data_IF_797502017882
#
_entry.id   IF_797502017882
#
_cell.length_a   1.000
_cell.length_b   1.000
_cell.length_c   1.000
_cell.angle_alpha   90.00
_cell.angle_beta   90.00
_cell.angle_gamma   90.00
#
_symmetry.space_group_name_H-M   'P 1'
#
loop_
_entity.id
_entity.type
_entity.pdbx_description
1 polymer ?
#
# COMPACT_ATOMS: atom_id res chain seq x y z
N UNK A 1 3.21 5.84 -15.06
CA UNK A 1 4.50 6.91 -14.33
C UNK A 1 4.50 6.48 -13.69
N UNK A 2 5.55 6.76 -12.49
CA UNK A 2 5.89 6.55 -11.19
C UNK A 2 5.67 7.84 -10.37
N UNK A 3 5.05 8.23 -9.72
CA UNK A 3 5.20 8.72 -8.43
C UNK A 3 5.31 8.73 -7.29
N UNK A 4 6.40 9.40 -6.22
CA UNK A 4 6.20 9.68 -5.19
C UNK A 4 6.79 10.95 -4.41
N UNK A 5 6.54 10.82 -3.69
CA UNK A 5 7.28 11.84 -2.19
C UNK A 5 8.81 12.04 -2.13
N UNK A 6 9.67 12.93 -2.30
CA UNK A 6 11.23 13.34 -1.63
C UNK A 6 11.19 14.03 -0.88
N UNK A 7 12.02 14.43 0.40
CA UNK A 7 12.34 15.14 0.72
C UNK A 7 14.20 16.01 -0.16
N UNK A 8 14.04 16.91 -0.59
CA UNK A 8 15.19 17.59 -0.54
C UNK A 8 15.95 18.55 -0.09
N UNK A 9 17.36 18.61 -0.18
CA UNK A 9 18.41 18.75 0.10
C UNK A 9 18.26 19.90 1.31
N UNK A 10 16.76 20.90 0.92
CA UNK A 10 17.02 22.21 1.78
C UNK A 10 16.01 21.48 2.56
N UNK A 11 15.16 20.13 3.15
CA UNK A 11 14.61 19.79 3.59
C UNK A 11 13.04 19.63 3.23
N UNK A 12 12.53 19.96 2.61
CA UNK A 12 11.40 20.28 1.57
C UNK A 12 10.76 19.24 1.05
N UNK A 13 9.37 18.64 2.12
CA UNK A 13 8.83 17.50 1.12
C UNK A 13 8.18 17.94 -0.43
N UNK A 14 8.64 17.19 -1.28
CA UNK A 14 7.68 17.78 -2.94
C UNK A 14 7.43 16.32 -3.70
N UNK A 15 6.12 16.35 -4.08
CA UNK A 15 5.53 14.89 -4.91
C UNK A 15 6.57 15.48 -5.84
N UNK A 16 7.20 13.68 -6.65
CA UNK A 16 7.85 14.22 -7.65
C UNK A 16 8.01 13.02 -8.56
N UNK A 17 8.27 12.84 -9.76
CA UNK A 17 8.61 12.07 -10.55
C UNK A 17 9.97 11.12 -10.64
N UNK A 18 9.29 9.45 -10.39
CA UNK A 18 10.30 8.83 -10.56
C UNK A 18 10.80 8.18 -10.99
N UNK A 19 11.82 8.07 -12.22
CA UNK A 19 12.72 7.31 -13.32
C UNK A 19 11.80 6.06 -13.60
N UNK A 20 11.46 5.10 -14.79
CA UNK A 20 11.47 3.43 -14.89
C UNK A 20 12.29 3.08 -14.22
N UNK A 21 13.95 3.24 -14.01
CA UNK A 21 14.99 3.06 -13.58
C UNK A 21 15.17 2.78 -11.93
N UNK A 22 14.73 4.19 -11.23
CA UNK A 22 14.41 4.18 -10.20
C UNK A 22 15.90 5.19 -9.40
N UNK A 23 16.27 5.68 -10.46
CA UNK A 23 17.31 6.46 -10.56
C UNK A 23 17.64 7.78 -10.28
N UNK A 24 16.35 8.44 -11.22
CA UNK A 24 16.24 9.84 -11.33
C UNK A 24 14.69 10.17 -10.97
N UNK A 25 14.84 11.65 -10.35
CA UNK A 25 13.89 11.91 -10.15
C UNK A 25 13.40 13.63 -10.22
N UNK A 26 12.22 13.80 -10.76
CA UNK A 26 12.04 14.99 -11.04
C UNK A 26 10.73 15.70 -10.07
N UNK A 27 10.88 16.66 -8.96
CA UNK A 27 9.92 17.25 -8.22
C UNK A 27 9.22 18.06 -9.30
N UNK A 28 7.75 17.82 -8.93
CA UNK A 28 6.58 18.15 -9.18
C UNK A 28 7.03 20.05 -9.37
N UNK A 29 7.14 20.41 -8.13
CA UNK A 29 7.67 22.19 -8.39
C UNK A 29 8.62 22.42 -9.47
N UNK A 30 9.73 21.61 -10.16
CA UNK A 30 10.58 22.03 -11.38
C UNK A 30 9.70 21.71 -12.25
N UNK A 31 8.79 21.45 -12.65
CA UNK A 31 7.81 20.66 -13.63
C UNK A 31 6.37 22.33 -13.47
N UNK A 32 6.59 23.06 -13.07
CA UNK A 32 5.56 24.18 -12.83
C UNK A 32 4.26 23.68 -12.30
N UNK A 33 4.40 22.80 -11.17
CA UNK A 33 3.14 22.01 -10.84
C UNK A 33 3.59 21.96 -9.50
N UNK A 34 3.68 23.23 -8.35
CA UNK A 34 3.41 23.54 -7.11
C UNK A 34 2.53 22.99 -5.97
N UNK A 35 2.62 21.78 -5.34
CA UNK A 35 1.58 21.26 -4.54
C UNK A 35 2.39 20.66 -3.06
N UNK A 36 1.62 21.07 -1.99
CA UNK A 36 2.28 20.54 -0.46
C UNK A 36 2.14 19.15 -0.40
N UNK A 37 1.39 18.30 -1.19
CA UNK A 37 1.42 16.93 -1.14
C UNK A 37 0.82 16.18 -2.91
N UNK A 38 1.47 14.91 -2.72
CA UNK A 38 0.93 14.24 -4.22
C UNK A 38 -0.95 13.90 -4.00
N UNK A 39 -1.37 14.11 -2.72
CA UNK A 39 -2.73 13.60 -2.27
C UNK A 39 -3.36 15.23 -3.06
N UNK A 40 -2.77 16.25 -2.78
CA UNK A 40 -3.50 17.19 -3.59
C UNK A 40 -3.06 17.30 -5.58
N UNK A 41 -1.87 16.76 -5.81
CA UNK A 41 -1.62 16.42 -7.02
C UNK A 41 -2.39 16.15 -7.93
N UNK A 42 -3.02 14.83 -7.13
CA UNK A 42 -3.66 13.61 -7.82
C UNK A 42 -5.35 14.16 -8.97
N UNK A 43 -5.63 14.88 -8.13
CA UNK A 43 -6.74 15.19 -8.92
C UNK A 43 -6.70 15.77 -10.61
N UNK A 44 -5.34 16.70 -10.49
CA UNK A 44 -4.79 17.39 -11.30
C UNK A 44 -3.89 16.40 -12.10
N UNK A 45 -3.11 15.61 -11.97
CA UNK A 45 -2.50 14.82 -12.97
C UNK A 45 -3.27 13.82 -13.33
N UNK A 46 -4.11 14.34 -14.94
CA UNK A 46 -5.08 13.26 -15.23
C UNK A 46 -4.30 13.06 -16.60
N UNK A 47 -4.72 11.72 -17.54
CA UNK A 47 -3.92 11.05 -18.22
C UNK A 47 -2.93 12.20 -19.36
N UNK A 48 -3.89 13.15 -19.84
CA UNK A 48 -3.20 14.53 -20.67
C UNK A 48 -2.11 15.37 -19.79
N UNK A 49 -2.24 15.51 -18.57
CA UNK A 49 -1.42 16.43 -18.02
C UNK A 49 -0.02 15.18 -18.00
N UNK A 50 0.01 14.45 -17.58
CA UNK A 50 0.52 12.91 -17.14
C UNK A 50 1.78 12.93 -18.47
N UNK A 51 1.09 12.79 -19.97
CA UNK A 51 1.40 12.43 -21.31
C UNK A 51 2.30 14.37 -21.00
N UNK A 52 2.04 14.95 -21.06
CA UNK A 52 2.61 16.39 -20.99
C UNK A 52 4.09 16.57 -19.91
N UNK A 53 3.87 15.99 -18.79
CA UNK A 53 5.03 15.70 -18.18
C UNK A 53 5.94 14.85 -18.79
N UNK A 54 5.52 13.63 -19.31
CA UNK A 54 6.36 12.82 -19.83
C UNK A 54 7.23 13.11 -21.12
N UNK A 55 6.76 14.37 -21.51
CA UNK A 55 7.43 14.86 -22.87
C UNK A 55 8.29 15.86 -21.93
N UNK A 56 8.22 16.94 -21.00
CA UNK A 56 8.55 17.92 -20.30
C UNK A 56 9.93 17.64 -19.44
N UNK A 57 10.15 15.93 -19.20
CA UNK A 57 11.24 15.68 -18.45
C UNK A 57 12.59 15.38 -19.28
N UNK A 58 12.14 14.96 -20.36
CA UNK A 58 13.22 15.09 -21.47
C UNK A 58 14.16 15.77 -21.51
N UNK A 59 13.56 16.81 -20.94
CA UNK A 59 14.22 18.24 -21.44
C UNK A 59 14.94 19.14 -20.28
N UNK A 60 14.42 18.37 -19.26
CA UNK A 60 14.41 18.85 -17.60
C UNK A 60 15.50 18.49 -17.38
N UNK A 61 16.70 18.30 -16.35
CA UNK A 61 17.37 18.07 -16.10
C UNK A 61 16.89 16.94 -14.19
N UNK A 62 17.27 16.08 -13.95
CA UNK A 62 16.75 14.89 -13.34
C UNK A 62 17.98 15.26 -11.88
N UNK A 63 17.04 14.97 -10.77
CA UNK A 63 18.31 14.86 -10.05
C UNK A 63 18.41 13.28 -9.54
N UNK A 64 19.68 13.07 -9.31
CA UNK A 64 19.71 11.79 -8.54
C UNK A 64 19.33 11.08 -7.38
N UNK A 65 18.58 10.25 -7.30
CA UNK A 65 18.05 9.36 -6.49
C UNK A 65 18.84 9.33 -4.89
N UNK A 66 19.72 9.52 -4.84
CA UNK A 66 20.77 9.63 -4.01
C UNK A 66 20.80 10.92 -3.30
N UNK A 67 20.22 11.94 -4.08
CA UNK A 67 20.30 13.63 -4.02
C UNK A 67 19.20 14.09 -3.04
N UNK A 68 17.90 13.01 -2.62
CA UNK A 68 16.96 13.18 -2.29
C UNK A 68 16.73 11.70 -1.29
N UNK A 69 15.75 12.63 -0.18
CA UNK A 69 15.23 11.41 0.55
C UNK A 69 13.89 10.97 0.56
N UNK A 70 13.83 9.63 0.09
CA UNK A 70 12.33 9.33 -0.27
C UNK A 70 11.44 8.97 0.76
N UNK A 71 10.45 9.74 0.53
CA UNK A 71 9.50 9.18 1.37
C UNK A 71 8.57 8.73 1.27
N UNK A 72 7.43 7.83 1.99
CA UNK A 72 6.30 7.40 1.40
C UNK A 72 5.50 8.21 0.14
N UNK A 73 4.59 7.50 -0.47
CA UNK A 73 4.36 8.35 -1.94
C UNK A 73 2.96 8.95 -1.02
N UNK A 74 2.49 8.71 -0.19
CA UNK A 74 1.82 9.29 0.17
C UNK A 74 1.62 9.46 2.01
N UNK A 75 2.84 10.38 2.94
CA UNK A 75 3.57 10.05 3.87
C UNK A 75 2.58 10.57 4.62
N UNK A 76 1.05 11.41 4.42
CA UNK A 76 0.35 11.81 5.42
C UNK A 76 -0.86 11.21 4.84
N UNK A 77 -1.80 10.10 4.80
CA UNK A 77 -2.94 9.70 4.14
C UNK A 77 -4.11 10.95 4.98
N UNK A 78 -5.06 11.45 4.02
CA UNK A 78 -6.18 12.61 4.51
C UNK A 78 -7.06 11.60 5.82
N UNK A 79 -7.27 10.65 5.16
CA UNK A 79 -8.10 9.59 5.88
C UNK A 79 -7.47 8.10 6.31
N UNK A 80 -7.79 7.52 7.38
CA UNK A 80 -7.54 5.87 7.38
C UNK A 80 -7.41 5.39 6.38
N UNK A 81 -6.40 4.35 6.49
CA UNK A 81 -6.28 3.91 5.08
C UNK A 81 -7.62 2.53 5.38
N UNK A 82 -8.39 2.31 4.36
CA UNK A 82 -9.28 0.91 4.61
C UNK A 82 -8.41 -0.28 3.79
N UNK A 83 -8.93 -0.95 4.61
CA UNK A 83 -8.39 -2.25 4.36
C UNK A 83 -8.96 -3.70 4.28
N UNK A 84 -9.18 -4.77 3.90
CA UNK A 84 -10.01 -5.72 3.65
C UNK A 84 -8.96 -6.82 4.25
N UNK A 85 -9.65 -7.87 5.48
CA UNK A 85 -9.40 -8.46 5.73
C UNK A 85 -10.07 -9.59 5.41
N UNK A 86 -8.96 -10.84 5.19
CA UNK A 86 -9.00 -12.84 4.71
C UNK A 86 -9.24 -11.79 3.29
N UNK A 87 -8.62 -11.97 2.12
CA UNK A 87 -9.24 -11.57 0.54
C UNK A 87 -8.83 -12.81 -0.04
N UNK A 88 -8.23 -13.72 0.74
CA UNK A 88 -7.67 -14.77 -0.38
C UNK A 88 -7.39 -16.32 0.21
N UNK A 89 -8.43 -17.18 -0.46
CA UNK A 89 -8.64 -18.36 0.04
C UNK A 89 -7.68 -18.97 1.38
N UNK A 90 -6.34 -18.97 0.40
CA UNK A 90 -5.23 -19.72 1.16
C UNK A 90 -4.96 -19.26 2.69
N UNK A 91 -5.11 -18.09 2.06
CA UNK A 91 -5.12 -17.19 3.40
C UNK A 91 -5.76 -17.14 4.62
N UNK A 92 -7.20 -17.62 4.40
CA UNK A 92 -8.56 -17.87 5.31
C UNK A 92 -8.27 -18.78 5.68
N UNK A 93 -7.55 -20.09 5.55
CA UNK A 93 -7.58 -21.61 5.61
C UNK A 93 -6.36 -21.07 6.71
N UNK A 94 -5.15 -20.43 6.57
CA UNK A 94 -4.16 -20.31 7.64
C UNK A 94 -4.60 -19.89 8.84
N UNK A 95 -5.79 -18.45 8.00
CA UNK A 95 -5.51 -18.00 9.95
C UNK A 95 -7.09 -18.37 10.83
N UNK A 96 -7.86 -19.17 10.12
CA UNK A 96 -8.67 -20.11 10.65
C UNK A 96 -8.20 -21.45 11.84
N UNK A 97 -7.11 -21.76 11.08
CA UNK A 97 -5.98 -22.87 11.79
C UNK A 97 -5.67 -22.10 13.11
N UNK A 98 -4.91 -20.42 12.58
CA UNK A 98 -4.35 -20.24 14.40
C UNK A 98 -5.74 -20.00 14.84
N UNK A 99 -6.60 -19.37 14.55
CA UNK A 99 -7.60 -19.09 15.37
C UNK A 99 -9.07 -18.53 14.80
N UNK A 100 -9.72 -19.99 14.91
CA UNK A 100 -11.03 -19.94 14.21
C UNK A 100 -12.18 -18.65 14.67
N UNK A 101 -12.04 -18.61 15.94
CA UNK A 101 -13.00 -17.29 16.87
C UNK A 101 -12.83 -16.40 16.67
N UNK A 102 -11.47 -15.88 16.06
CA UNK A 102 -11.11 -14.17 15.38
C UNK A 102 -11.26 -14.30 13.81
N UNK A 103 -11.37 -14.87 13.25
CA UNK A 103 -11.25 -15.23 11.57
C UNK A 103 -12.14 -16.32 10.89
N UNK A 104 -12.69 -17.34 11.65
CA UNK A 104 -13.64 -17.93 10.35
C UNK A 104 -14.90 -17.03 9.65
N UNK A 105 -14.63 -17.18 8.82
CA UNK A 105 -16.03 -16.42 7.62
C UNK A 105 -16.06 -17.53 6.69
N UNK A 106 -17.39 -16.89 6.20
CA UNK A 106 -18.26 -17.35 5.49
C UNK A 106 -17.85 -16.83 3.67
N UNK A 107 -17.01 -15.81 3.57
CA UNK A 107 -16.79 -15.09 2.26
C UNK A 107 -17.84 -15.09 1.70
N UNK A 108 -19.13 -13.93 2.16
CA UNK A 108 -20.10 -13.82 1.72
C UNK A 108 -20.33 -12.41 1.55
N UNK A 109 -19.55 -11.65 2.78
CA UNK A 109 -20.04 -10.55 2.32
C UNK A 109 -18.02 -10.18 2.82
N UNK A 110 -17.48 -9.14 2.15
CA UNK A 110 -15.92 -8.38 2.05
C UNK A 110 -16.13 -8.13 4.25
N UNK A 111 -14.64 -8.33 4.56
CA UNK A 111 -14.41 -7.82 5.71
C UNK A 111 -13.80 -6.34 5.64
N UNK A 112 -14.07 -5.73 6.00
CA UNK A 112 -13.64 -4.13 6.10
C UNK A 112 -13.31 -3.50 7.32
N UNK A 113 -12.07 -3.13 7.58
CA UNK A 113 -11.52 -2.49 8.61
C UNK A 113 -10.72 -1.34 7.96
N UNK A 114 -10.26 -0.56 9.14
CA UNK A 114 -9.30 0.90 9.10
C UNK A 114 -7.67 0.54 9.47
N UNK A 115 -6.81 1.34 9.05
CA UNK A 115 -6.03 1.93 9.93
C UNK A 115 -5.81 2.92 10.25
N UNK A 116 -5.14 3.31 11.09
CA UNK A 116 -4.86 5.03 11.40
C UNK A 116 -3.65 5.19 10.77
N UNK A 117 -3.32 5.95 10.29
CA UNK A 117 -2.14 6.32 9.82
C UNK A 117 -1.53 7.80 10.38
N UNK A 118 -0.73 8.24 10.81
CA UNK A 118 -0.45 9.63 11.42
C UNK A 118 0.83 9.87 10.28
N UNK A 119 1.90 8.79 10.24
CA UNK A 119 3.16 8.93 8.68
C UNK A 119 2.96 7.69 8.45
N UNK A 120 2.85 7.51 7.23
CA UNK A 120 3.30 6.43 6.88
C UNK A 120 4.83 6.01 6.29
N UNK A 121 5.37 4.59 7.06
CA UNK A 121 7.02 4.08 6.73
C UNK A 121 7.12 4.60 4.99
N UNK A 122 8.08 5.08 5.11
CA UNK A 122 8.84 5.13 3.21
C UNK A 122 9.77 3.65 3.43
N UNK A 123 10.07 3.21 2.37
CA UNK A 123 11.49 2.24 1.98
C UNK A 123 12.45 2.28 2.50
N UNK A 124 13.01 1.43 3.27
CA UNK A 124 14.30 1.73 3.90
C UNK A 124 13.99 2.23 5.09
N UNK A 125 12.53 2.41 5.86
CA UNK A 125 12.42 2.89 6.96
C UNK A 125 11.48 2.06 7.77
N UNK A 126 11.87 2.60 9.05
CA UNK A 126 11.71 1.37 10.44
C UNK A 126 10.57 0.71 10.39
N UNK A 127 9.26 -0.48 10.99
CA UNK A 127 8.76 -0.82 11.33
C UNK A 127 9.28 -0.63 12.82
N UNK A 128 8.48 -0.24 13.47
CA UNK A 128 8.10 0.03 14.94
C UNK A 128 7.85 -1.14 15.80
N UNK A 129 8.57 -2.25 16.71
CA UNK A 129 7.91 -3.35 17.06
C UNK A 129 7.25 -3.45 18.29
N UNK A 130 7.39 -2.06 19.15
CA UNK A 130 6.70 -1.61 20.00
C UNK A 130 6.61 -3.22 21.49
N UNK A 131 7.79 -3.57 21.70
CA UNK A 131 8.06 -5.08 22.53
C UNK A 131 7.40 -4.92 23.92
N UNK A 132 7.03 -3.68 24.56
CA UNK A 132 6.63 -3.90 25.81
C UNK A 132 5.01 -4.01 25.35
N UNK A 133 4.35 -3.93 24.13
CA UNK A 133 2.86 -3.94 24.21
C UNK A 133 2.81 -5.47 23.12
N UNK A 134 3.19 -5.49 21.99
CA UNK A 134 3.51 -6.53 21.29
C UNK A 134 4.05 -8.04 21.41
N UNK A 135 3.68 -8.86 21.27
CA UNK A 135 4.36 -10.06 21.84
C UNK A 135 4.63 -10.73 20.37
N UNK A 136 3.79 -10.65 19.12
CA UNK A 136 3.34 -11.14 17.93
C UNK A 136 3.26 -10.35 16.76
N UNK A 137 4.05 -9.38 16.09
CA UNK A 137 4.49 -8.95 15.52
C UNK A 137 4.44 -9.65 14.34
N UNK A 138 4.01 -9.37 12.75
CA UNK A 138 3.50 -9.89 11.78
C UNK A 138 3.28 -8.98 10.57
N UNK A 139 3.28 -9.43 9.14
CA UNK A 139 3.64 -9.04 8.03
C UNK A 139 2.76 -9.32 7.44
N UNK A 140 2.20 -8.51 6.47
CA UNK A 140 1.36 -8.68 5.23
C UNK A 140 1.46 -7.89 4.18
N UNK A 141 2.14 -8.36 3.32
CA UNK A 141 2.19 -7.96 1.45
C UNK A 141 1.11 -7.80 0.85
N UNK A 142 0.59 -6.55 0.86
CA UNK A 142 -1.02 -6.39 -0.15
C UNK A 142 -0.44 -4.82 -0.92
N UNK A 143 -1.14 -5.25 -2.16
CA UNK A 143 -1.59 -4.43 -3.36
C UNK A 143 -2.17 -3.56 -2.59
N UNK A 144 -2.00 -1.89 -2.66
CA UNK A 144 -2.88 -0.95 -2.26
C UNK A 144 -3.07 -0.17 -3.60
N UNK A 145 -4.33 0.47 -3.75
CA UNK A 145 -5.08 1.31 -4.40
C UNK A 145 -5.25 2.49 -3.93
N UNK A 146 -4.81 3.34 -5.07
CA UNK A 146 -4.73 4.69 -4.97
C UNK A 146 -5.81 5.68 -5.80
N UNK A 147 -7.02 6.52 -5.40
CA UNK A 147 -8.23 6.80 -5.88
C UNK A 147 -7.96 7.85 -6.46
N UNK A 148 -8.21 8.28 -7.68
CA UNK A 148 -7.73 9.21 -8.77
C UNK A 148 -8.39 10.43 -8.52
N UNK A 149 -10.03 10.13 -8.57
CA UNK A 149 -11.20 11.30 -8.01
C UNK A 149 -12.13 10.45 -6.99
N UNK A 150 -12.83 11.70 -6.64
CA UNK A 150 -14.18 11.25 -5.69
C UNK A 150 -14.60 10.37 -6.23
N UNK A 151 -14.85 9.06 -5.55
CA UNK A 151 -16.40 8.01 -5.98
C UNK A 151 -17.30 7.71 -4.68
N UNK A 152 -18.73 8.04 -5.56
CA UNK A 152 -19.79 7.92 -5.01
C UNK A 152 -20.90 6.76 -6.01
N UNK A 153 -21.46 5.99 -5.30
CA UNK A 153 -22.49 5.52 -5.69
C UNK A 153 -22.14 4.65 -7.72
N UNK A 154 -20.38 4.24 -7.44
CA UNK A 154 -19.91 4.03 -8.60
C UNK A 154 -20.38 2.64 -8.95
N UNK A 155 -20.27 2.44 -10.47
CA UNK A 155 -21.23 0.96 -10.82
C UNK A 155 -20.02 -0.07 -11.00
N UNK A 156 -20.52 -1.22 -10.53
CA UNK A 156 -19.30 -2.56 -10.73
C UNK A 156 -18.81 -2.18 -12.69
N UNK A 157 -17.70 -2.27 -13.12
CA UNK A 157 -17.34 -2.61 -14.24
C UNK A 157 -16.87 -1.10 -14.45
N UNK A 158 -17.15 0.38 -13.93
CA UNK A 158 -16.58 1.26 -14.37
C UNK A 158 -15.68 1.94 -13.42
N UNK A 159 -15.31 1.25 -12.41
CA UNK A 159 -14.43 1.54 -11.51
C UNK A 159 -13.09 1.81 -11.29
N UNK A 160 -12.63 1.46 -12.88
CA UNK A 160 -11.35 1.73 -13.12
C UNK A 160 -11.07 3.11 -13.34
N UNK A 161 -12.10 3.96 -13.84
CA UNK A 161 -11.56 5.39 -14.25
C UNK A 161 -11.64 6.02 -12.50
N UNK A 162 -11.70 5.30 -11.62
CA UNK A 162 -11.57 6.21 -10.54
C UNK A 162 -10.20 6.07 -10.01
N UNK A 163 -9.47 5.13 -10.44
CA UNK A 163 -8.21 4.73 -9.88
C UNK A 163 -7.20 5.37 -10.54
N UNK A 164 -6.26 6.30 -9.76
CA UNK A 164 -4.78 6.70 -10.05
C UNK A 164 -3.83 5.80 -9.98
N UNK A 165 -3.73 4.77 -9.60
CA UNK A 165 -2.61 4.15 -9.52
C UNK A 165 -2.70 3.11 -8.57
N UNK A 166 -1.30 2.27 -8.43
CA UNK A 166 -1.32 0.80 -7.06
C UNK A 166 0.29 1.45 -6.63
N UNK A 167 0.08 0.89 -5.60
CA UNK A 167 1.80 0.50 -4.64
C UNK A 167 1.31 -0.57 -3.51
N UNK A 168 2.34 -0.86 -3.33
CA UNK A 168 2.47 -1.47 -2.13
C UNK A 168 2.46 -1.26 -0.96
N UNK A 169 1.80 -2.22 -0.33
CA UNK A 169 1.26 -1.75 1.52
C UNK A 169 2.18 -3.10 2.35
N UNK A 170 2.28 -2.45 3.42
CA UNK A 170 2.39 -3.82 4.41
C UNK A 170 1.94 -3.55 5.91
N UNK A 171 0.64 -3.98 5.77
CA UNK A 171 0.03 -4.44 6.16
C UNK A 171 0.20 -5.22 7.97
N UNK A 172 1.34 -4.20 8.34
CA UNK A 172 1.78 -4.43 9.45
C UNK A 172 0.51 -5.01 10.77
N UNK A 173 0.99 -5.71 11.62
CA UNK A 173 -0.29 -6.86 12.66
C UNK A 173 0.35 -7.17 13.87
N UNK A 174 -0.24 -6.06 14.74
CA UNK A 174 0.26 -6.96 15.90
C UNK A 174 -0.78 -8.03 16.75
N UNK A 175 -0.45 -9.77 16.27
CA UNK A 175 -1.62 -10.04 16.54
C UNK A 175 -2.51 -10.39 17.79
N UNK A 176 -1.89 -10.61 18.80
CA UNK A 176 -2.06 -11.00 20.04
C UNK A 176 -2.98 -9.15 20.69
N UNK A 177 -2.87 -8.24 19.85
CA UNK A 177 -3.29 -7.06 20.55
C UNK A 177 -4.63 -7.32 19.53
N UNK A 178 -4.41 -7.50 18.23
CA UNK A 178 -5.79 -7.30 16.89
C UNK A 178 -6.89 -8.42 17.24
N UNK A 179 -6.35 -9.43 18.18
CA UNK A 179 -7.09 -10.85 18.41
C UNK A 179 -8.09 -10.23 19.81
N UNK A 180 -7.45 -9.34 20.87
CA UNK A 180 -7.47 -9.32 22.30
C UNK A 180 -8.57 -8.50 22.18
N UNK A 181 -9.02 -7.75 20.90
CA UNK A 181 -10.23 -7.06 20.44
C UNK A 181 -10.99 -7.36 19.57
N UNK A 182 -12.55 -7.35 19.85
CA UNK A 182 -13.22 -7.36 18.84
C UNK A 182 -13.03 -6.90 17.26
N UNK A 183 -12.63 -5.97 17.25
CA UNK A 183 -12.17 -4.96 16.28
C UNK A 183 -10.56 -4.76 15.90
N UNK A 184 -10.13 -5.27 14.88
CA UNK A 184 -9.01 -5.48 14.54
C UNK A 184 -8.13 -4.09 14.85
N UNK A 185 -8.70 -2.81 14.63
CA UNK A 185 -8.00 -1.38 14.02
C UNK A 185 -7.20 -1.18 15.74
N UNK A 186 -6.91 -1.09 16.64
CA UNK A 186 -5.91 -1.25 17.70
C UNK A 186 -4.83 -1.88 17.20
N UNK A 187 -4.71 -3.34 17.00
CA UNK A 187 -3.95 -4.22 16.49
C UNK A 187 -3.04 -3.55 15.42
N UNK A 188 -3.68 -3.18 14.34
CA UNK A 188 -3.34 -2.69 12.79
C UNK A 188 -2.85 -1.21 12.48
N UNK A 189 -3.17 -0.42 14.26
CA UNK A 189 -3.19 1.06 13.43
C UNK A 189 -1.85 1.64 14.82
N UNK A 190 -1.32 1.06 14.78
CA UNK A 190 0.26 1.42 16.29
C UNK A 190 1.22 2.28 15.16
N UNK A 191 1.58 3.48 15.82
CA UNK A 191 2.97 3.77 14.98
C UNK A 191 4.09 3.11 14.30
N UNK A 192 4.70 3.36 12.80
CA UNK A 192 5.44 2.51 12.33
C UNK A 192 4.80 1.15 11.52
N UNK A 193 3.39 1.13 11.82
CA UNK A 193 2.49 -0.25 11.73
C UNK A 193 2.01 0.34 9.86
N UNK A 194 2.73 1.45 9.22
CA UNK A 194 1.97 1.17 7.80
C UNK A 194 3.05 1.76 6.98
N UNK A 195 4.14 0.45 6.31
CA UNK A 195 4.85 1.15 5.47
C UNK A 195 4.13 0.54 4.20
N UNK A 196 4.14 2.24 3.07
CA UNK A 196 3.68 2.35 2.10
C UNK A 196 4.72 2.98 0.92
N UNK A 197 4.91 2.26 -0.48
CA UNK A 197 5.62 2.54 -1.66
C UNK A 197 5.70 1.12 -2.48
N UNK A 198 7.05 1.68 -2.49
CA UNK A 198 8.65 2.21 -2.73
C UNK A 198 7.53 3.96 -3.78
N UNK A 199 6.88 3.61 -4.47
CA UNK A 199 5.97 4.51 -5.38
C UNK A 199 4.96 3.96 -5.80
N UNK A 200 4.01 4.98 -6.16
CA UNK A 200 2.69 4.91 -6.66
C UNK A 200 2.97 4.52 -8.82
N UNK A 201 2.56 3.43 -9.16
CA UNK A 201 2.63 3.19 -10.72
C UNK A 201 1.25 3.64 -10.81
N UNK A 202 0.45 4.40 -12.30
CA UNK A 202 -0.32 5.05 -12.66
C UNK A 202 -0.91 3.85 -13.10
N UNK A 203 -2.52 4.01 -12.94
CA UNK A 203 -3.56 2.60 -13.59
C UNK A 203 -3.05 2.04 -14.72
N UNK A 204 -2.48 3.16 -15.76
CA UNK A 204 -2.14 3.42 -17.38
C UNK A 204 -1.65 2.57 -17.47
N UNK A 205 -0.43 2.37 -16.48
CA UNK A 205 0.88 1.18 -16.57
C UNK A 205 0.56 -0.17 -16.75
N UNK A 206 -0.84 -0.72 -16.46
CA UNK A 206 -0.84 -1.77 -16.64
C UNK A 206 -1.87 -2.14 -17.38
N UNK A 207 -1.89 -3.31 -18.31
CA UNK A 207 -2.97 -3.91 -18.84
C UNK A 207 -4.05 -4.30 -18.91
N UNK A 208 -3.68 -5.35 -17.87
CA UNK A 208 -5.32 -5.91 -17.06
C UNK A 208 -6.09 -5.03 -16.05
N UNK A 209 -7.01 -5.37 -15.80
CA UNK A 209 -8.46 -4.47 -14.93
C UNK A 209 -9.18 -5.70 -14.64
N UNK A 210 -9.29 -5.81 -13.01
CA UNK A 210 -7.99 -5.71 -11.83
C UNK A 210 -6.51 -6.52 -12.62
N UNK A 211 -5.55 -5.60 -12.25
CA UNK A 211 -4.35 -5.70 -12.42
C UNK A 211 -4.47 -6.90 -12.09
N UNK A 212 -3.42 -8.28 -12.50
CA UNK A 212 -2.41 -9.22 -11.78
C UNK A 212 -1.68 -9.51 -12.26
N UNK A 213 -1.09 -9.97 -11.14
CA UNK A 213 -0.10 -9.16 -10.42
C UNK A 213 1.09 -9.99 -9.10
N UNK A 214 2.41 -10.83 -9.42
CA UNK A 214 3.14 -11.61 -8.79
C UNK A 214 2.55 -10.39 -7.27
N UNK A 215 2.97 -11.21 -6.73
CA UNK A 215 2.78 -10.65 -4.92
C UNK A 215 3.50 -11.56 -4.42
N UNK A 216 4.56 -11.14 -3.50
CA UNK A 216 5.40 -12.12 -2.28
C UNK A 216 5.89 -11.35 -1.40
N UNK A 217 6.35 -11.70 -0.43
CA UNK A 217 7.22 -10.95 0.96
C UNK A 217 8.20 -12.29 1.06
N UNK A 218 9.43 -11.77 1.53
CA UNK A 218 10.63 -12.06 2.63
C UNK A 218 11.12 -11.99 3.48
N UNK A 219 11.22 -12.73 4.62
CA UNK A 219 11.97 -11.69 6.39
C UNK A 219 13.31 -12.64 6.05
N UNK A 220 14.49 -11.81 5.94
CA UNK A 220 15.47 -12.00 6.03
C UNK A 220 16.13 -12.76 4.95
N UNK A 221 15.59 -12.33 3.65
CA UNK A 221 16.04 -13.17 2.05
C UNK A 221 15.57 -14.47 2.60
N UNK A 222 14.42 -14.95 3.32
CA UNK A 222 13.89 -15.87 3.14
C UNK A 222 12.09 -16.05 2.59
N UNK A 223 11.82 -16.48 1.67
CA UNK A 223 10.23 -16.19 0.75
C UNK A 223 9.26 -17.02 2.16
N UNK A 224 8.58 -15.82 1.85
CA UNK A 224 7.87 -16.18 3.08
C UNK A 224 6.00 -16.04 2.08
N UNK A 225 5.47 -15.14 1.25
CA UNK A 225 4.54 -15.04 0.65
C UNK A 225 5.04 -15.34 -0.74
N UNK A 226 4.08 -16.03 -1.71
CA UNK A 226 4.27 -16.08 -2.90
C UNK A 226 2.74 -16.34 -3.50
N UNK A 227 2.13 -15.58 -4.28
CA UNK A 227 0.91 -15.46 -4.87
C UNK A 227 0.73 -14.89 -6.27
N UNK A 228 -0.09 -14.64 -6.38
CA UNK A 228 -0.78 -13.25 -7.46
C UNK A 228 -2.25 -12.44 -7.43
N UNK A 229 -2.21 -11.14 -7.17
CA UNK A 229 -3.60 -10.64 -7.17
C UNK A 229 -5.00 -11.13 -7.75
N UNK A 230 -4.21 -12.12 -8.85
CA UNK A 230 -6.01 -12.56 -9.67
C UNK A 230 -6.59 -13.35 -8.57
N UNK A 231 -6.01 -13.91 -7.51
CA UNK A 231 -6.82 -15.30 -6.74
C UNK A 231 -7.40 -14.09 -5.17
N UNK A 232 -7.80 -12.76 -5.73
CA UNK A 232 -8.40 -12.45 -4.56
C UNK A 232 -9.91 -12.80 -4.61
N UNK A 233 -10.49 -13.31 -3.31
CA UNK A 233 -11.95 -13.12 -3.39
C UNK A 233 -12.49 -12.14 -3.82
N UNK A 234 -12.38 -11.03 -3.09
CA UNK A 234 -13.49 -9.51 -3.66
C UNK A 234 -12.44 -9.18 -4.83
N UNK A 235 -12.58 -8.76 -5.88
CA UNK A 235 -11.59 -7.93 -6.42
C UNK A 235 -11.71 -6.40 -6.47
N UNK A 236 -10.65 -5.61 -7.04
CA UNK A 236 -11.36 -3.86 -6.96
C UNK A 236 -12.25 -3.34 -7.49
N UNK A 237 -12.78 -4.02 -8.80
CA UNK A 237 -13.70 -3.91 -9.14
C UNK A 237 -15.23 -3.50 -7.85
N UNK A 238 -15.24 -4.87 -7.38
CA UNK A 238 -16.03 -5.17 -6.46
C UNK A 238 -15.62 -4.62 -5.33
N UNK A 239 -14.84 -3.82 -4.36
CA UNK A 239 -14.55 -3.57 -3.58
C UNK A 239 -14.95 -1.60 -3.32
N UNK A 240 -14.23 -1.12 -4.85
CA UNK A 240 -14.58 0.30 -4.87
C UNK A 240 -16.26 0.52 -4.89
N UNK A 241 -16.78 -0.83 -5.93
CA UNK A 241 -18.24 -0.81 -6.43
C UNK A 241 -19.09 -0.83 -4.89
N UNK A 242 -19.04 -1.36 -4.46
CA UNK A 242 -19.33 -1.71 -2.81
C UNK A 242 -19.12 -0.76 -1.96
N UNK A 243 -18.00 -0.33 -1.48
CA UNK A 243 -17.46 0.55 -0.84
C UNK A 243 -18.19 2.12 -0.84
N UNK A 244 -18.33 2.66 -2.37
CA UNK A 244 -19.01 3.88 -2.91
C UNK A 244 -20.31 3.95 -2.77
N UNK A 245 -20.91 2.74 -2.43
CA UNK A 245 -22.38 3.37 -2.04
C UNK A 245 -22.85 3.54 -1.30
N UNK A 246 -23.27 5.14 -1.18
CA UNK A 246 -24.22 5.58 0.03
C UNK A 246 -22.73 6.12 0.91
N UNK A 247 -21.58 5.80 0.89
CA UNK A 247 -19.91 6.39 1.06
C UNK A 247 -19.32 7.18 -0.05
N UNK A 248 -18.79 8.49 0.32
CA UNK A 248 -17.71 9.14 -0.64
C UNK A 248 -16.51 8.59 -0.50
N UNK A 249 -16.15 8.05 -0.95
CA UNK A 249 -14.37 7.75 -1.44
C UNK A 249 -13.90 8.92 -2.00
N UNK A 250 -12.81 9.46 -0.92
CA UNK A 250 -12.34 11.07 -1.48
C UNK A 250 -11.07 10.25 -2.37
N UNK A 251 -10.61 11.20 -3.15
CA UNK A 251 -9.24 11.48 -4.09
C UNK A 251 -8.02 11.20 -2.94
N UNK A 252 -7.26 10.64 -3.36
CA UNK A 252 -6.31 9.96 -2.31
C UNK A 252 -6.85 9.07 -1.32
N UNK A 253 -8.61 8.57 -1.17
CA UNK A 253 -8.38 7.42 -0.48
C UNK A 253 -7.24 5.93 -1.16
N UNK A 254 -6.87 5.60 -0.05
CA UNK A 254 -6.20 4.66 -0.07
C UNK A 254 -6.79 3.17 0.42
N UNK A 255 -6.96 2.45 -0.78
CA UNK A 255 -7.51 0.54 -0.30
C UNK A 255 -6.62 0.06 -0.40
N UNK A 256 -5.97 -1.16 1.09
CA UNK A 256 -5.17 -2.05 0.73
C UNK A 256 -6.03 -3.19 0.49
N UNK A 257 -6.13 -4.49 -0.40
CA UNK A 257 -6.48 -4.97 -0.44
C UNK A 257 -6.58 -6.76 -0.06
N UNK A 258 -5.87 -6.83 0.77
CA UNK A 258 -6.05 -8.04 1.11
C UNK A 258 -4.57 -8.56 1.10
N UNK A 259 -3.63 -9.48 1.97
CA UNK A 259 -2.47 -10.33 1.58
C UNK A 259 -2.82 -11.81 1.60
N UNK A 260 -1.93 -12.96 0.65
CA UNK A 260 -1.50 -13.74 0.77
C UNK A 260 -1.55 -14.98 1.57
N UNK A 261 -1.61 -16.05 1.34
CA UNK A 261 -1.05 -17.19 2.76
C UNK A 261 0.26 -16.94 2.48
N UNK A 262 0.95 -16.99 3.58
CA UNK A 262 2.46 -17.09 4.42
C UNK A 262 2.85 -16.41 5.17
N UNK A 263 1.90 -15.78 5.95
CA UNK A 263 2.03 -14.78 6.80
C UNK A 263 2.84 -15.49 8.71
N UNK A 264 3.14 -14.68 8.94
CA UNK A 264 4.17 -15.60 10.29
C UNK A 264 3.56 -16.08 11.39
N UNK A 265 1.89 -15.87 11.41
CA UNK A 265 0.60 -16.59 12.06
C UNK A 265 0.60 -17.96 11.24
N UNK A 266 0.70 -18.46 10.39
CA UNK A 266 -0.20 -19.15 9.30
C UNK A 266 1.15 -20.13 9.12
N UNK A 267 2.23 -19.55 9.98
CA UNK A 267 3.17 -20.95 9.78
C UNK A 267 3.28 -22.14 10.92
N UNK A 268 4.12 -23.03 10.71
CA UNK A 268 3.86 -24.44 12.39
C UNK A 268 5.14 -24.50 12.44
N UNK A 269 5.61 -24.39 13.32
CA UNK A 269 5.26 -23.64 14.47
C UNK A 269 5.37 -21.99 13.60
N UNK A 270 4.35 -21.03 14.44
CA UNK A 270 3.87 -19.30 14.07
C UNK A 270 5.25 -19.34 14.10
N UNK A 271 5.96 -17.89 13.47
CA UNK A 271 7.23 -16.99 13.62
C UNK A 271 6.72 -15.72 13.01
N UNK A 272 6.76 -14.95 14.29
CA UNK A 272 6.79 -13.43 14.19
C UNK A 272 7.89 -12.91 13.55
N UNK A 273 8.01 -11.72 13.63
CA UNK A 273 8.70 -10.49 13.46
C UNK A 273 9.48 -10.35 15.27
N UNK A 274 10.56 -10.06 15.01
CA UNK A 274 11.58 -9.67 16.12
C UNK A 274 12.40 -8.25 15.65
N UNK A 275 12.59 -7.27 16.61
CA UNK A 275 13.70 -6.49 16.30
C UNK A 275 15.14 -7.30 15.88
N UNK A 276 15.61 -6.45 14.28
CA UNK A 276 16.81 -6.42 13.76
C UNK A 276 15.90 -7.72 12.36
N UNK A 277 15.24 -8.00 12.16
CA UNK A 277 14.53 -8.61 11.42
C UNK A 277 14.17 -7.85 10.26
N UNK A 278 14.64 -7.88 8.98
CA UNK A 278 13.90 -7.52 7.61
C UNK A 278 13.08 -7.95 6.88
N UNK A 279 12.24 -6.62 6.41
CA UNK A 279 10.91 -7.29 5.70
C UNK A 279 10.66 -6.87 4.33
N UNK A 280 11.08 -8.01 3.18
CA UNK A 280 10.72 -7.12 2.03
C UNK A 280 9.34 -7.55 0.97
N UNK A 281 8.98 -6.39 0.61
CA UNK A 281 7.60 -6.76 0.17
C UNK A 281 7.67 -6.35 -1.12
N UNK A 282 7.28 -7.57 -2.37
CA UNK A 282 7.95 -7.21 -3.88
C UNK A 282 6.58 -7.78 -4.76
N UNK A 283 6.16 -6.43 -5.44
CA UNK A 283 4.80 -6.49 -6.34
C UNK A 283 5.19 -6.65 -7.59
N UNK A 284 5.03 -6.90 -8.57
CA UNK A 284 5.20 -7.07 -9.81
C UNK A 284 4.82 -5.89 -10.60
N UNK A 285 5.66 -5.29 -11.65
CA UNK A 285 5.48 -3.39 -12.27
C UNK A 285 5.33 -2.66 -11.43
N UNK A 286 5.11 -2.72 -10.12
CA UNK A 286 5.22 -1.92 -8.67
C UNK A 286 6.51 -1.74 -7.94
N UNK A 287 7.31 -2.80 -8.16
CA UNK A 287 8.75 -2.75 -7.51
C UNK A 287 9.30 -3.59 -6.20
N UNK A 288 9.81 -2.55 -5.11
CA UNK A 288 10.10 -3.47 -3.85
C UNK A 288 10.08 -2.27 -2.60
N UNK A 289 9.55 -2.83 -1.55
CA UNK A 289 9.55 -2.30 -0.47
C UNK A 289 10.12 -2.97 1.37
N UNK A 290 10.98 -2.53 1.31
CA UNK A 290 12.22 -3.68 2.25
C UNK A 290 11.88 -2.46 3.57
N UNK A 291 11.55 -3.20 4.44
CA UNK A 291 11.63 -2.31 6.11
C UNK A 291 12.10 -3.04 6.88
N UNK A 292 13.26 -2.55 8.20
CA UNK A 292 13.68 -3.40 9.00
C UNK A 292 12.84 -2.78 10.11
N UNK A 293 12.93 -4.14 11.14
CA UNK A 293 12.07 -4.20 12.18
C UNK A 293 13.37 -3.49 13.35
N UNK A 294 12.79 -2.30 14.32
CA UNK A 294 13.74 -1.90 15.42
C UNK A 294 12.69 -1.83 16.48
#
# INVERSE_FOLDING_TARGET
>A
MRFITCRLPDGVEDPAILSEDGRQVWPLSWLGLSYETLSEAIPFLTPQVRYGLSLAIAGIPALPVEAVTLESPIPAPAQDVICLGINYMAHSDEAEKYSAAAFATKHEDAIYFSKRVTRAVPDGGPIEAHTDLVKKLDYECELAVVLGKDARDVPAGQTRDYIFGYTILNDVSARDVQTAHKQWYFGKSLDGFTPIGPCIVTADAFADYPPRLGIRSFVNGEKRQDSNTALQIFDIDHVIAELSQGMTLKTGTIIATGTPAGVGMGMDPPQFLKPGDVVRCEIEGIGTLTNPVK
#
